data_IF_275492154128
#
_entry.id   IF_275492154128
#
_cell.length_a   1.000
_cell.length_b   1.000
_cell.length_c   1.000
_cell.angle_alpha   90.00
_cell.angle_beta   90.00
_cell.angle_gamma   90.00
#
_symmetry.space_group_name_H-M   'P 1'
#
loop_
_entity.id
_entity.type
_entity.pdbx_description
1 polymer ?
#
# COMPACT_ATOMS: atom_id res chain seq x y z
N UNK A 1 -24.70 70.61 55.23
CA UNK A 1 -25.42 70.14 54.19
C UNK A 1 -24.36 69.61 53.13
N UNK A 2 -24.41 68.28 53.20
CA UNK A 2 -23.68 68.05 51.84
C UNK A 2 -24.42 66.76 51.25
N UNK A 3 -24.96 66.19 50.63
CA UNK A 3 -25.41 64.66 50.23
C UNK A 3 -24.71 64.10 49.31
N UNK A 4 -24.46 62.88 49.53
CA UNK A 4 -23.49 62.05 48.96
C UNK A 4 -24.53 61.04 48.32
N UNK A 5 -24.15 60.46 46.88
CA UNK A 5 -24.71 59.81 45.49
C UNK A 5 -24.27 58.52 46.46
N UNK A 6 -25.29 57.67 46.33
CA UNK A 6 -25.08 56.17 46.45
C UNK A 6 -24.65 55.40 45.49
N UNK A 7 -23.57 54.49 45.43
CA UNK A 7 -22.89 53.70 44.38
C UNK A 7 -24.22 52.86 44.27
N UNK A 8 -24.47 52.09 43.03
CA UNK A 8 -25.30 50.86 42.47
C UNK A 8 -24.08 50.26 42.32
N UNK A 9 -24.31 48.61 43.10
CA UNK A 9 -23.14 48.23 42.51
C UNK A 9 -24.23 47.31 41.47
N UNK A 10 -23.92 46.97 40.43
CA UNK A 10 -24.37 45.80 39.67
C UNK A 10 -23.45 44.63 39.51
N UNK A 11 -24.08 43.79 39.73
CA UNK A 11 -23.77 42.27 39.64
C UNK A 11 -23.74 42.09 38.53
N UNK A 12 -22.15 41.86 37.73
CA UNK A 12 -22.55 40.74 36.61
C UNK A 12 -22.18 39.50 37.02
N UNK A 13 -23.13 39.04 35.92
CA UNK A 13 -23.20 37.27 36.03
C UNK A 13 -22.50 36.78 34.96
N UNK A 14 -21.77 36.57 34.99
CA UNK A 14 -20.63 36.07 34.27
C UNK A 14 -21.33 34.56 33.55
N UNK A 15 -21.64 34.76 32.46
CA UNK A 15 -22.50 33.56 31.77
C UNK A 15 -21.02 32.35 31.79
N UNK A 16 -21.04 31.23 31.79
CA UNK A 16 -20.18 30.62 31.43
C UNK A 16 -21.16 29.44 30.06
N UNK A 17 -19.67 29.66 29.00
CA UNK A 17 -20.06 29.18 27.51
C UNK A 17 -20.82 27.51 27.93
N UNK A 18 -21.99 27.56 26.97
CA UNK A 18 -22.68 26.10 26.90
C UNK A 18 -22.03 25.63 25.74
N UNK A 19 -21.64 24.51 26.55
CA UNK A 19 -20.30 23.69 25.35
C UNK A 19 -21.44 23.33 24.14
N UNK A 20 -21.69 23.65 23.19
CA UNK A 20 -22.58 22.94 22.11
C UNK A 20 -23.11 21.57 22.00
N UNK A 21 -23.92 20.91 22.23
CA UNK A 21 -23.64 19.93 22.04
C UNK A 21 -23.93 19.20 20.38
N UNK A 22 -23.48 20.07 19.44
CA UNK A 22 -23.31 20.07 18.21
C UNK A 22 -21.91 19.85 18.08
N UNK A 23 -20.88 19.78 19.16
CA UNK A 23 -19.27 19.61 19.11
C UNK A 23 -19.24 18.12 19.53
N UNK A 24 -20.20 17.35 20.25
CA UNK A 24 -20.79 16.25 20.55
C UNK A 24 -20.82 15.37 19.23
N UNK A 25 -21.63 15.99 18.54
CA UNK A 25 -21.85 15.12 17.39
C UNK A 25 -21.22 15.13 16.31
N UNK A 26 -20.22 15.68 15.88
CA UNK A 26 -19.01 16.09 15.24
C UNK A 26 -18.27 14.93 15.23
N UNK A 27 -18.08 14.34 16.17
CA UNK A 27 -17.21 12.71 16.40
C UNK A 27 -18.09 12.44 16.18
N UNK A 28 -18.92 11.82 16.06
CA UNK A 28 -20.17 11.07 15.22
C UNK A 28 -20.24 11.17 13.67
N UNK A 29 -19.74 11.85 13.39
CA UNK A 29 -20.10 12.04 11.66
C UNK A 29 -18.92 10.79 11.19
N UNK A 30 -19.74 10.20 10.42
CA UNK A 30 -18.38 9.14 9.75
C UNK A 30 -17.75 9.58 8.68
N UNK A 31 -16.03 9.39 9.03
CA UNK A 31 -14.96 9.75 8.08
C UNK A 31 -14.81 8.53 7.31
N UNK A 32 -15.69 8.16 6.67
CA UNK A 32 -15.70 6.83 5.36
C UNK A 32 -14.66 7.32 4.53
N UNK A 33 -15.43 8.38 4.11
CA UNK A 33 -14.60 9.25 3.07
C UNK A 33 -12.63 9.16 3.20
N UNK A 34 -12.31 9.37 4.33
CA UNK A 34 -10.87 9.50 4.45
C UNK A 34 -10.20 8.20 4.27
N UNK A 35 -10.39 7.37 5.01
CA UNK A 35 -9.76 5.70 4.55
C UNK A 35 -9.93 5.40 3.49
N UNK A 36 -10.78 5.92 2.52
CA UNK A 36 -10.27 5.82 0.68
C UNK A 36 -9.87 6.71 0.50
N UNK A 37 -9.23 7.82 0.85
CA UNK A 37 -8.45 8.67 0.23
C UNK A 37 -6.91 8.12 0.69
N UNK A 38 -6.88 7.96 2.44
CA UNK A 38 -5.44 7.36 2.12
C UNK A 38 -5.30 6.10 1.07
N UNK A 39 -6.33 4.91 1.46
CA UNK A 39 -5.82 3.79 0.54
C UNK A 39 -5.96 4.28 -0.85
N UNK A 40 -6.41 5.28 -1.39
CA UNK A 40 -6.08 5.55 -2.72
C UNK A 40 -4.65 6.08 -3.24
N UNK A 41 -4.28 6.93 -1.81
CA UNK A 41 -2.76 7.38 -1.69
C UNK A 41 -1.85 6.63 -1.80
N UNK A 42 -2.25 5.80 -0.97
CA UNK A 42 -1.36 4.25 -0.49
C UNK A 42 -1.05 3.37 -1.71
N UNK A 43 -2.33 3.38 -2.37
CA UNK A 43 -1.87 2.36 -3.62
C UNK A 43 -1.29 3.42 -5.29
N UNK A 44 -1.82 4.50 -4.76
CA UNK A 44 -0.93 5.17 -6.31
C UNK A 44 0.28 5.34 -6.14
N UNK A 45 1.13 5.63 -4.59
CA UNK A 45 2.74 5.16 -4.07
C UNK A 45 2.89 4.00 -4.70
N UNK A 46 2.43 2.56 -4.33
CA UNK A 46 2.67 1.55 -4.60
C UNK A 46 3.21 1.03 -6.25
N UNK A 47 1.95 1.66 -6.83
CA UNK A 47 2.04 1.96 -8.15
C UNK A 47 3.05 2.57 -8.66
N UNK A 48 3.64 3.80 -8.43
CA UNK A 48 4.86 4.51 -8.46
C UNK A 48 5.94 3.42 -8.33
N UNK A 49 5.96 2.81 -7.21
CA UNK A 49 7.55 2.14 -6.60
C UNK A 49 7.29 1.05 -7.82
N UNK A 50 6.24 0.53 -8.19
CA UNK A 50 6.54 -0.52 -9.07
C UNK A 50 7.18 -0.31 -10.33
N UNK A 51 6.58 0.98 -10.55
CA UNK A 51 6.70 1.44 -11.83
C UNK A 51 8.60 1.68 -11.94
N UNK A 52 8.89 2.18 -10.84
CA UNK A 52 10.40 2.46 -10.60
C UNK A 52 10.75 1.76 -10.65
N UNK A 53 10.67 0.80 -9.74
CA UNK A 53 11.48 -0.66 -9.56
C UNK A 53 11.62 -1.03 -11.12
N UNK A 54 10.59 -1.45 -11.87
CA UNK A 54 10.41 -1.93 -13.07
C UNK A 54 11.57 -1.54 -14.35
N UNK A 55 11.95 -0.32 -13.77
CA UNK A 55 12.75 0.40 -15.02
C UNK A 55 14.32 -0.07 -14.55
N UNK A 56 14.58 -0.59 -13.46
CA UNK A 56 16.51 -1.39 -13.19
C UNK A 56 16.11 -2.39 -13.74
N UNK A 57 15.11 -3.24 -14.75
CA UNK A 57 15.40 -3.84 -15.78
C UNK A 57 15.81 -3.20 -16.99
N UNK A 58 15.55 -2.37 -17.24
CA UNK A 58 16.19 -1.63 -18.80
C UNK A 58 17.03 -0.73 -18.58
N UNK A 59 17.70 -0.83 -17.73
CA UNK A 59 19.53 -0.18 -17.67
C UNK A 59 20.11 -0.90 -17.35
N UNK A 60 21.32 -0.34 -17.94
CA UNK A 60 22.74 -1.28 -17.96
C UNK A 60 24.03 0.09 -17.05
N UNK A 61 23.42 1.04 -17.13
CA UNK A 61 24.10 2.05 -15.99
C UNK A 61 24.22 2.10 -14.45
N UNK A 62 25.14 1.41 -14.39
CA UNK A 62 25.69 1.36 -12.97
C UNK A 62 24.57 2.75 -12.14
N UNK A 63 24.93 3.89 -12.53
CA UNK A 63 24.73 5.11 -11.54
C UNK A 63 23.33 5.00 -11.67
N UNK A 64 22.62 5.03 -12.91
CA UNK A 64 21.17 4.81 -13.19
C UNK A 64 20.34 4.15 -11.85
N UNK A 65 20.72 2.27 -12.09
CA UNK A 65 20.48 1.45 -11.15
C UNK A 65 20.36 2.35 -9.91
N UNK A 66 21.38 2.64 -9.22
CA UNK A 66 21.57 3.13 -8.05
C UNK A 66 20.72 4.10 -7.74
N UNK A 67 20.39 5.06 -8.60
CA UNK A 67 19.11 6.36 -8.33
C UNK A 67 17.75 5.45 -8.34
N UNK A 68 18.03 4.67 -9.25
CA UNK A 68 16.46 3.85 -9.11
C UNK A 68 16.14 3.26 -7.69
N UNK A 69 17.11 2.40 -7.23
CA UNK A 69 17.23 1.68 -5.64
C UNK A 69 17.05 2.72 -5.04
N UNK A 70 17.86 3.79 -4.82
CA UNK A 70 17.31 4.84 -3.96
C UNK A 70 15.68 5.27 -3.65
N UNK A 71 15.44 5.46 -5.34
CA UNK A 71 13.97 6.28 -5.57
C UNK A 71 12.95 4.92 -4.43
N UNK A 72 13.29 3.80 -5.23
CA UNK A 72 12.30 2.92 -4.61
C UNK A 72 12.26 2.75 -2.84
N UNK A 73 13.35 3.13 -2.29
CA UNK A 73 13.70 2.87 -1.06
C UNK A 73 12.76 4.25 -0.33
N UNK A 74 12.74 5.36 -1.19
CA UNK A 74 12.25 6.63 -1.12
C UNK A 74 10.14 6.27 -0.82
N UNK A 75 9.78 5.95 -1.86
CA UNK A 75 8.71 5.40 -2.32
C UNK A 75 8.01 4.75 -1.08
N UNK A 76 8.63 3.61 -0.57
CA UNK A 76 8.68 2.44 0.64
C UNK A 76 8.43 3.34 1.57
N UNK A 77 9.33 3.77 2.35
CA UNK A 77 9.36 5.04 3.30
C UNK A 77 7.89 6.01 3.51
N UNK A 78 7.75 6.20 2.27
CA UNK A 78 6.93 6.85 1.93
C UNK A 78 4.96 6.11 2.08
N UNK A 79 4.94 4.89 1.99
CA UNK A 79 4.12 3.76 1.92
C UNK A 79 4.06 3.70 3.48
N UNK A 80 5.09 3.17 4.13
CA UNK A 80 5.48 3.03 5.71
C UNK A 80 4.44 4.48 6.06
N UNK A 81 4.68 5.73 5.81
CA UNK A 81 3.93 7.24 6.54
C UNK A 81 2.62 7.12 6.64
N UNK A 82 2.30 6.49 4.95
CA UNK A 82 0.63 6.35 4.76
C UNK A 82 0.19 5.52 5.70
N UNK A 83 0.61 4.08 5.48
CA UNK A 83 0.07 2.83 6.33
C UNK A 83 0.31 3.25 7.39
N UNK A 84 0.85 4.14 8.62
CA UNK A 84 0.86 4.14 9.99
C UNK A 84 -0.33 5.30 10.10
N UNK A 85 -0.68 6.03 8.99
CA UNK A 85 -1.53 7.07 9.20
C UNK A 85 -2.59 6.28 9.06
N UNK A 86 -3.15 5.61 8.04
CA UNK A 86 -4.22 4.81 8.61
C UNK A 86 -4.42 3.58 9.97
N UNK A 87 -3.64 3.08 10.18
CA UNK A 87 -3.94 2.70 11.69
C UNK A 87 -3.58 3.91 13.16
N UNK A 88 -3.55 4.65 12.77
CA UNK A 88 -3.62 6.29 13.49
C UNK A 88 -5.08 6.69 13.72
N UNK A 89 -5.63 6.29 12.34
CA UNK A 89 -7.15 6.90 12.54
C UNK A 89 -7.58 6.08 12.10
N UNK A 90 -7.80 4.35 12.46
CA UNK A 90 -8.38 3.24 12.72
C UNK A 90 -8.50 3.45 14.18
N UNK A 91 -7.40 3.63 14.81
CA UNK A 91 -7.03 3.82 16.27
C UNK A 91 -7.94 4.73 17.21
N UNK A 92 -8.00 6.30 16.31
CA UNK A 92 -9.22 7.16 16.70
C UNK A 92 -10.23 7.16 16.07
N UNK A 93 -10.47 6.95 15.03
CA UNK A 93 -12.71 6.62 14.95
C UNK A 93 -13.04 5.07 15.32
N UNK A 94 -14.30 5.25 15.56
CA UNK A 94 -14.97 4.48 16.11
C UNK A 94 -15.64 3.44 14.55
N UNK A 95 -16.07 4.44 13.93
CA UNK A 95 -16.98 4.38 13.02
C UNK A 95 -16.31 4.12 11.20
N UNK A 96 -16.34 3.26 10.78
CA UNK A 96 -15.17 3.07 9.88
C UNK A 96 -16.46 2.06 8.45
N UNK A 97 -15.54 2.79 7.26
CA UNK A 97 -16.79 1.84 6.51
C UNK A 97 -16.90 0.75 5.71
N UNK A 98 -15.74 0.13 6.52
CA UNK A 98 -16.02 -1.52 6.23
C UNK A 98 -15.23 -2.07 7.61
N UNK A 99 -15.05 -3.34 7.86
CA UNK A 99 -14.27 -4.02 9.59
C UNK A 99 -13.20 -3.61 9.50
N UNK A 100 -13.07 -3.20 10.95
CA UNK A 100 -11.66 -2.62 11.23
C UNK A 100 -10.54 -3.67 10.98
N UNK A 101 -10.94 -5.22 10.87
CA UNK A 101 -9.98 -5.79 10.74
C UNK A 101 -9.71 -6.07 9.19
N UNK A 102 -10.53 -5.80 8.60
CA UNK A 102 -9.72 -5.79 6.79
C UNK A 102 -9.50 -4.84 6.81
N UNK A 103 -9.92 -3.26 7.44
CA UNK A 103 -9.14 -1.86 7.02
C UNK A 103 -7.67 -2.17 7.73
N UNK A 104 -7.38 -3.04 8.67
CA UNK A 104 -5.83 -3.08 9.43
C UNK A 104 -5.44 -4.12 7.92
N UNK A 105 -5.56 -5.34 7.35
CA UNK A 105 -5.39 -6.63 6.97
C UNK A 105 -4.88 -5.72 5.27
N UNK A 106 -5.83 -4.92 4.98
CA UNK A 106 -5.71 -4.54 3.49
C UNK A 106 -3.91 -3.29 3.64
N UNK A 107 -4.23 -2.15 4.32
CA UNK A 107 -3.01 -1.74 4.74
C UNK A 107 -1.75 -2.15 4.63
N UNK A 108 -1.83 -4.05 5.49
CA UNK A 108 -0.99 -4.45 5.95
C UNK A 108 -0.72 -5.20 4.77
N UNK A 109 -1.14 -5.82 3.76
CA UNK A 109 -1.12 -6.20 2.85
C UNK A 109 -0.23 -5.47 1.81
N UNK A 110 -1.01 -4.19 1.61
CA UNK A 110 -0.24 -3.24 0.46
C UNK A 110 0.96 -3.02 0.83
N UNK A 111 1.60 -2.96 2.00
CA UNK A 111 2.94 -2.65 3.01
C UNK A 111 3.93 -3.33 2.53
N UNK A 112 3.24 -4.90 2.74
CA UNK A 112 4.08 -6.07 2.15
C UNK A 112 4.20 -5.88 1.15
N UNK A 113 3.57 -5.67 0.03
CA UNK A 113 4.52 -5.40 -1.16
C UNK A 113 5.57 -4.59 -1.44
N UNK A 114 5.28 -3.60 -0.99
CA UNK A 114 6.37 -2.62 -0.87
C UNK A 114 7.56 -2.84 -0.28
N UNK A 115 7.67 -3.12 0.76
CA UNK A 115 8.30 -4.35 1.11
C UNK A 115 9.21 -4.89 0.18
N UNK A 116 8.77 -5.74 -0.22
CA UNK A 116 9.54 -7.22 -0.97
C UNK A 116 9.81 -6.30 -2.62
N UNK A 117 9.50 -5.45 -2.55
CA UNK A 117 9.71 -4.74 -3.71
C UNK A 117 11.23 -3.96 -2.79
N UNK A 118 11.04 -3.49 -2.12
CA UNK A 118 12.19 -2.64 -1.60
C UNK A 118 13.34 -3.58 -1.13
N UNK A 119 12.99 -4.24 -0.36
CA UNK A 119 13.79 -5.84 -0.28
C UNK A 119 14.51 -6.48 -1.94
N UNK A 120 13.85 -6.40 -3.16
CA UNK A 120 14.41 -7.09 -4.13
C UNK A 120 15.94 -6.00 -4.49
N UNK A 121 14.98 -4.99 -4.66
CA UNK A 121 15.99 -3.77 -5.06
C UNK A 121 17.44 -3.68 -4.07
N UNK A 122 17.10 -3.65 -2.92
CA UNK A 122 18.47 -3.80 -1.94
C UNK A 122 18.96 -5.18 -2.43
N UNK A 123 18.58 -6.12 -2.23
CA UNK A 123 19.47 -7.36 -2.68
C UNK A 123 20.05 -7.48 -4.06
N UNK A 124 19.61 -6.79 -4.83
CA UNK A 124 20.33 -6.47 -6.61
C UNK A 124 21.68 -5.73 -6.52
N UNK A 125 21.56 -4.51 -5.64
CA UNK A 125 22.56 -3.86 -4.72
C UNK A 125 23.81 -4.76 -3.83
N UNK A 126 23.00 -4.88 -2.89
CA UNK A 126 24.11 -5.66 -1.77
C UNK A 126 24.84 -6.75 -2.39
N UNK A 127 24.29 -7.54 -3.58
CA UNK A 127 24.71 -9.02 -3.89
C UNK A 127 25.69 -8.69 -4.85
N UNK A 128 25.44 -7.29 -5.65
CA UNK A 128 26.54 -6.64 -7.18
C UNK A 128 25.97 -7.77 -8.07
N UNK A 129 24.33 -7.46 -8.25
CA UNK A 129 24.46 -8.22 -9.26
C UNK A 129 23.69 -7.43 -10.82
N UNK A 130 24.73 -7.91 -11.93
CA UNK A 130 25.25 -7.09 -12.87
C UNK A 130 24.10 -7.57 -14.11
N UNK A 131 24.05 -9.03 -14.28
CA UNK A 131 22.87 -8.88 -15.17
C UNK A 131 21.80 -9.72 -15.14
N UNK A 132 20.52 -8.73 -15.34
CA UNK A 132 19.45 -9.04 -15.49
C UNK A 132 18.49 -10.26 -16.36
N UNK A 133 18.13 -11.56 -15.88
CA UNK A 133 17.46 -12.43 -16.59
C UNK A 133 16.10 -11.84 -17.53
N UNK A 134 15.66 -12.55 -18.74
CA UNK A 134 14.88 -11.91 -18.89
C UNK A 134 13.96 -12.38 -17.79
N UNK A 135 13.48 -13.16 -17.07
CA UNK A 135 12.76 -13.49 -16.36
C UNK A 135 12.53 -12.51 -15.11
N UNK A 136 13.29 -12.08 -14.59
CA UNK A 136 13.28 -10.92 -13.74
C UNK A 136 12.22 -10.04 -14.28
N UNK A 137 12.85 -9.34 -15.33
CA UNK A 137 11.77 -7.94 -16.52
C UNK A 137 10.83 -8.61 -16.66
N UNK A 138 10.22 -9.52 -16.59
CA UNK A 138 8.86 -10.63 -17.32
C UNK A 138 7.97 -10.28 -15.92
N UNK A 139 8.84 -10.80 -15.08
CA UNK A 139 7.88 -11.01 -13.15
C UNK A 139 7.85 -9.08 -12.67
N UNK A 140 8.73 -8.69 -13.17
CA UNK A 140 8.72 -7.43 -12.61
C UNK A 140 7.57 -6.23 -13.25
N UNK A 141 7.36 -6.82 -14.50
CA UNK A 141 6.36 -6.46 -16.04
C UNK A 141 5.04 -6.79 -15.46
N UNK A 142 4.70 -8.39 -14.79
CA UNK A 142 3.76 -8.55 -13.92
C UNK A 142 3.07 -7.75 -12.59
N UNK A 143 4.31 -7.35 -11.77
CA UNK A 143 4.15 -7.10 -10.91
C UNK A 143 3.56 -5.78 -10.91
N UNK A 144 4.32 -5.11 -11.91
CA UNK A 144 3.21 -4.00 -12.55
C UNK A 144 2.05 -3.99 -12.90
N UNK A 145 1.13 -5.19 -13.52
CA UNK A 145 0.16 -4.82 -13.58
C UNK A 145 -0.26 -5.36 -12.59
N UNK A 146 -0.53 -6.31 -12.02
CA UNK A 146 -1.23 -6.37 -10.36
C UNK A 146 -1.04 -5.34 -9.55
N UNK A 147 -0.27 -4.34 -9.17
CA UNK A 147 -0.93 -3.30 -8.63
C UNK A 147 -1.36 -2.20 -9.58
N UNK A 148 -1.29 -2.20 -10.89
CA UNK A 148 -2.44 -1.38 -11.18
C UNK A 148 -3.52 -1.48 -11.26
N UNK A 149 -4.13 -3.12 -10.86
CA UNK A 149 -5.52 -3.72 -10.74
C UNK A 149 -5.84 -3.20 -9.36
N UNK A 150 -4.73 -3.13 -8.53
CA UNK A 150 -4.94 -3.29 -6.83
C UNK A 150 -5.30 -1.59 -6.82
N UNK A 151 -4.57 -0.83 -7.48
CA UNK A 151 -5.03 0.78 -7.35
C UNK A 151 -5.95 1.07 -8.08
N UNK A 152 -6.96 0.28 -9.65
CA UNK A 152 -7.97 0.82 -9.77
C UNK A 152 -9.28 -0.26 -8.99
N UNK A 153 -8.82 -1.39 -8.25
CA UNK A 153 -10.02 -1.95 -7.31
C UNK A 153 -10.05 -0.99 -6.30
N UNK A 154 -9.56 -0.91 -5.59
CA UNK A 154 -9.23 0.19 -4.53
C UNK A 154 -9.91 1.70 -4.75
N UNK A 155 -10.15 2.30 -5.58
CA UNK A 155 -10.47 3.22 -5.99
C UNK A 155 -11.79 3.23 -6.09
N UNK A 156 -12.18 2.05 -6.85
CA UNK A 156 -13.61 1.30 -7.19
C UNK A 156 -14.19 1.27 -5.82
N UNK A 157 -13.68 0.45 -5.03
CA UNK A 157 -14.37 0.21 -3.55
C UNK A 157 -14.90 1.17 -3.31
N UNK A 158 -14.86 2.80 -2.92
CA UNK A 158 -14.92 3.61 -2.72
C UNK A 158 -16.90 3.63 -2.77
N UNK A 159 -16.98 3.35 -3.81
CA UNK A 159 -18.68 3.00 -4.48
C UNK A 159 -18.88 1.51 -4.75
N UNK A 160 -19.68 0.94 -4.02
CA UNK A 160 -20.15 -0.58 -3.92
C UNK A 160 -21.02 -0.84 -5.21
N UNK A 161 -21.36 0.48 -5.63
CA UNK A 161 -22.19 -0.31 -6.78
C UNK A 161 -20.88 -0.54 -8.25
N UNK A 162 -19.79 -0.37 -7.48
CA UNK A 162 -18.86 -1.03 -8.79
C UNK A 162 -17.88 -2.41 -8.05
N UNK A 163 -18.99 -2.70 -7.18
CA UNK A 163 -18.57 -3.96 -6.88
C UNK A 163 -18.26 -5.30 -7.96
N UNK A 164 -18.63 -5.28 -9.05
CA UNK A 164 -18.51 -6.14 -10.23
C UNK A 164 -17.18 -5.53 -10.70
N UNK A 165 -16.54 -4.97 -10.94
CA UNK A 165 -15.42 -4.32 -11.26
C UNK A 165 -14.56 -4.40 -9.95
N UNK A 166 -14.14 -4.51 -9.20
CA UNK A 166 -13.85 -4.89 -8.50
C UNK A 166 -13.39 -6.58 -8.50
N UNK A 167 -14.64 -7.07 -8.46
CA UNK A 167 -14.43 -8.77 -8.88
C UNK A 167 -13.60 -8.86 -9.88
N UNK A 168 -14.13 -7.89 -10.96
CA UNK A 168 -13.17 -8.31 -12.76
C UNK A 168 -11.45 -7.85 -12.54
N UNK A 169 -11.08 -7.30 -11.53
CA UNK A 169 -9.99 -6.76 -10.82
C UNK A 169 -9.25 -8.25 -10.22
N UNK A 170 -10.13 -8.49 -9.14
CA UNK A 170 -9.51 -9.92 -7.83
C UNK A 170 -9.19 -10.63 -9.24
N UNK A 171 -10.48 -11.36 -10.47
CA UNK A 171 -10.08 -12.09 -11.25
C UNK A 171 -8.50 -11.77 -12.03
N UNK A 172 -8.06 -10.84 -12.23
CA UNK A 172 -7.18 -10.46 -13.57
C UNK A 172 -5.86 -10.58 -12.26
N UNK A 173 -5.89 -10.41 -11.32
CA UNK A 173 -4.61 -10.31 -9.80
C UNK A 173 -4.47 -11.50 -9.96
N UNK A 174 -5.26 -12.49 -9.62
CA UNK A 174 -5.27 -14.31 -9.65
C UNK A 174 -4.61 -14.50 -10.64
N UNK A 175 -4.93 -14.12 -12.08
CA UNK A 175 -4.86 -15.07 -13.33
C UNK A 175 -2.99 -13.91 -13.91
N UNK A 176 -2.48 -13.23 -12.94
CA UNK A 176 -0.92 -12.57 -13.26
C UNK A 176 -0.58 -13.27 -12.26
N UNK A 177 -0.85 -13.57 -10.88
CA UNK A 177 -0.29 -14.52 -9.84
C UNK A 177 0.20 -15.88 -10.52
N UNK A 178 -0.65 -16.54 -11.00
CA UNK A 178 -0.54 -17.66 -11.62
C UNK A 178 0.81 -17.77 -12.64
N UNK A 179 0.32 -16.47 -13.62
CA UNK A 179 1.39 -16.08 -14.52
C UNK A 179 2.69 -16.29 -14.07
N UNK A 180 2.79 -15.65 -13.08
CA UNK A 180 4.46 -15.86 -12.27
C UNK A 180 4.70 -16.55 -11.69
N UNK A 181 3.53 -17.76 -11.09
CA UNK A 181 4.17 -18.48 -10.70
C UNK A 181 5.09 -19.55 -11.80
N UNK A 182 4.28 -19.77 -12.93
CA UNK A 182 4.32 -20.73 -14.12
C UNK A 182 5.70 -19.87 -14.63
N UNK A 183 6.49 -18.54 -14.77
CA UNK A 183 7.54 -17.81 -15.03
C UNK A 183 8.55 -18.28 -13.75
N UNK A 184 8.41 -18.38 -12.97
CA UNK A 184 9.48 -18.28 -11.77
C UNK A 184 9.45 -20.15 -11.56
N UNK A 185 8.69 -20.94 -11.74
CA UNK A 185 9.11 -21.92 -11.80
C UNK A 185 10.21 -22.54 -13.00
N UNK A 186 9.94 -22.25 -14.54
CA UNK A 186 10.56 -22.51 -15.00
C UNK A 186 12.08 -21.46 -15.05
N UNK A 187 12.22 -20.48 -14.69
CA UNK A 187 13.63 -19.88 -14.43
C UNK A 187 14.35 -20.53 -13.19
N UNK A 188 13.09 -21.11 -11.96
CA UNK A 188 13.88 -22.05 -11.48
C UNK A 188 14.76 -23.32 -11.85
N UNK A 189 13.91 -24.38 -12.54
CA UNK A 189 14.29 -24.99 -13.49
C UNK A 189 15.34 -24.79 -14.36
N UNK A 190 15.63 -23.91 -15.32
CA UNK A 190 16.64 -23.91 -15.93
C UNK A 190 17.96 -23.08 -14.70
N UNK A 191 17.91 -22.24 -14.20
CA UNK A 191 18.91 -21.91 -12.88
C UNK A 191 19.56 -23.08 -12.46
N UNK A 192 18.86 -24.52 -11.82
CA UNK A 192 19.46 -25.57 -11.78
C UNK A 192 19.83 -26.68 -12.46
N UNK A 193 19.49 -26.44 -13.72
CA UNK A 193 20.02 -27.45 -15.15
C UNK A 193 21.13 -26.75 -15.07
N UNK A 194 21.44 -25.26 -15.51
CA UNK A 194 23.23 -24.58 -15.80
C UNK A 194 23.70 -24.95 -14.84
N UNK A 195 24.93 -25.28 -15.07
CA UNK A 195 26.00 -25.66 -14.12
C UNK A 195 26.41 -24.39 -13.50
N UNK A 196 26.36 -23.16 -13.44
CA UNK A 196 26.75 -21.86 -12.66
C UNK A 196 27.15 -22.02 -11.33
N UNK A 197 27.90 -21.33 -10.66
CA UNK A 197 28.67 -21.39 -9.97
C UNK A 197 27.79 -21.26 -8.73
N UNK A 198 27.94 -21.82 -7.53
CA UNK A 198 27.02 -21.73 -6.28
C UNK A 198 26.62 -20.51 -5.79
N UNK A 199 27.67 -19.63 -5.78
CA UNK A 199 27.33 -18.52 -4.95
C UNK A 199 26.11 -17.58 -6.19
N UNK A 200 26.18 -17.51 -7.64
CA UNK A 200 25.86 -16.99 -8.62
C UNK A 200 24.03 -17.48 -8.71
N UNK A 201 24.12 -18.59 -8.41
CA UNK A 201 22.79 -19.65 -8.10
C UNK A 201 21.90 -19.72 -7.19
N UNK A 202 22.48 -18.95 -6.14
CA UNK A 202 21.94 -18.50 -4.34
C UNK A 202 21.51 -17.01 -4.63
N UNK A 203 22.47 -16.03 -5.40
CA UNK A 203 22.13 -14.72 -5.38
C UNK A 203 20.90 -14.58 -6.60
N UNK A 204 20.91 -15.76 -7.41
CA UNK A 204 20.11 -15.62 -8.45
C UNK A 204 18.63 -15.76 -8.13
N UNK A 205 18.93 -16.76 -7.35
CA UNK A 205 17.57 -18.06 -6.37
C UNK A 205 16.42 -17.03 -5.51
N UNK A 206 17.48 -16.36 -4.42
CA UNK A 206 17.23 -15.40 -3.72
C UNK A 206 16.05 -13.63 -4.30
N UNK A 207 16.83 -13.47 -5.19
CA UNK A 207 16.34 -12.34 -6.38
C UNK A 207 14.82 -12.77 -6.85
N UNK A 208 14.40 -13.75 -7.25
CA UNK A 208 13.79 -14.20 -8.11
C UNK A 208 12.78 -14.97 -7.03
N UNK A 209 12.71 -15.39 -6.22
CA UNK A 209 11.63 -15.88 -5.27
C UNK A 209 11.52 -14.78 -4.41
N UNK A 210 12.16 -13.38 -4.67
CA UNK A 210 11.35 -12.11 -3.52
C UNK A 210 10.69 -11.32 -4.77
N UNK A 211 10.72 -11.64 -5.97
CA UNK A 211 10.12 -11.13 -6.92
C UNK A 211 8.74 -11.98 -7.21
N UNK A 212 8.37 -13.11 -6.63
CA UNK A 212 7.49 -13.65 -7.00
C UNK A 212 6.89 -13.68 -5.61
N UNK A 213 7.28 -13.70 -4.78
CA UNK A 213 6.81 -13.69 -3.35
C UNK A 213 5.87 -11.91 -3.59
N UNK A 214 6.55 -11.33 -4.00
CA UNK A 214 6.17 -9.74 -4.19
C UNK A 214 4.68 -9.89 -4.96
N UNK A 215 4.57 -10.76 -6.20
CA UNK A 215 3.07 -11.06 -6.82
C UNK A 215 2.66 -11.84 -6.40
N UNK A 216 2.87 -12.83 -4.84
CA UNK A 216 1.86 -13.38 -4.27
C UNK A 216 1.53 -12.54 -3.12
N UNK A 217 1.88 -12.04 -2.86
CA UNK A 217 1.47 -10.70 -1.94
C UNK A 217 0.40 -9.72 -2.12
N UNK A 218 0.54 -9.79 -3.81
CA UNK A 218 -1.07 -9.12 -4.81
C UNK A 218 -1.88 -9.88 -4.58
N UNK A 219 -1.64 -11.48 -4.68
CA UNK A 219 -3.05 -11.91 -4.45
C UNK A 219 -3.81 -11.46 -3.23
N UNK A 220 -2.54 -11.76 -1.74
CA UNK A 220 -3.29 -11.56 -0.59
C UNK A 220 -4.11 -10.31 -0.20
N UNK A 221 -3.63 -9.21 -1.11
CA UNK A 221 -4.53 -8.28 -1.22
C UNK A 221 -5.89 -8.56 -2.07
N UNK A 222 -5.91 -8.84 -3.04
CA UNK A 222 -7.24 -9.59 -3.83
C UNK A 222 -8.28 -10.62 -2.74
N UNK A 223 -7.55 -11.08 -2.04
CA UNK A 223 -8.24 -11.82 -0.79
C UNK A 223 -8.77 -11.26 -0.09
N UNK A 224 -8.12 -10.13 0.25
CA UNK A 224 -8.80 -9.20 1.26
C UNK A 224 -10.36 -7.95 0.64
N UNK A 225 -9.70 -7.44 -0.95
CA UNK A 225 -10.77 -7.29 -1.30
C UNK A 225 -11.67 -8.06 -1.14
N UNK A 226 -11.93 -9.06 -2.03
CA UNK A 226 -13.20 -10.01 -1.44
C UNK A 226 -13.52 -10.51 -0.55
N UNK A 227 -13.23 -10.64 0.30
CA UNK A 227 -13.67 -10.80 1.96
C UNK A 227 -14.47 -9.36 1.69
N UNK A 228 -13.89 -7.96 1.80
CA UNK A 228 -14.75 -7.04 1.82
C UNK A 228 -15.79 -7.14 0.95
N UNK A 229 -15.98 -7.53 0.10
CA UNK A 229 -17.04 -7.15 -0.93
C UNK A 229 -18.28 -8.50 -0.40
N UNK A 230 -18.02 -9.67 0.31
CA UNK A 230 -18.33 -10.67 0.52
C UNK A 230 -19.29 -10.21 2.12
N UNK A 231 -18.54 -9.07 2.70
CA UNK A 231 -19.42 -9.18 4.07
C UNK A 231 -20.29 -7.39 3.92
N UNK A 232 -19.86 -6.81 2.45
CA UNK A 232 -20.87 -5.74 2.44
C UNK A 232 -21.67 -6.19 1.08
N UNK A 233 -22.15 -7.11 0.69
CA UNK A 233 -22.82 -7.22 -0.58
C UNK A 233 -24.14 -7.45 0.20
#
# INVERSE_FOLDING_TARGET
MSSRPSRHFKSETQSKPKMGISNLFSFLVPKNGLFFDLFAEDTANLLEQANEFNKLFGTQDKSEQLAIIRRVKELENKGDEITHRIFLELSANFITPFDREDIHELATCIDDIADYIQGTASRIELYHVDEFSKTMELLSEVLVKQVSEIDTAVKDMRNMRNADRVREAIVRINSLENHADDLFDEAIARLFADEAPALELIKMKEVLSNLETATDKCEDVANVLESILVKNS
#
